data_IF_822270262543
#
_entry.id   IF_822270262543
#
_cell.length_a   1.000
_cell.length_b   1.000
_cell.length_c   1.000
_cell.angle_alpha   90.00
_cell.angle_beta   90.00
_cell.angle_gamma   90.00
#
_symmetry.space_group_name_H-M   'P 1'
#
loop_
_entity.id
_entity.type
_entity.pdbx_description
1 polymer ?
#
# COMPACT_ATOMS: atom_id res chain seq x y z
N UNK A 1 1.56 13.67 -26.78
CA UNK A 1 0.73 15.18 -26.63
C UNK A 1 -0.78 14.70 -26.80
N UNK A 2 -1.84 13.95 -27.74
CA UNK A 2 -2.89 13.17 -27.53
C UNK A 2 -3.56 13.06 -26.31
N UNK A 3 -3.02 11.90 -25.54
CA UNK A 3 -3.23 12.05 -24.38
C UNK A 3 -3.40 12.99 -23.21
N UNK A 4 -2.59 13.91 -23.60
CA UNK A 4 -2.83 15.34 -22.74
C UNK A 4 -3.47 16.14 -23.17
N UNK A 5 -3.81 15.77 -24.65
CA UNK A 5 -4.96 17.00 -24.73
C UNK A 5 -6.38 16.59 -24.55
N UNK A 6 -6.68 15.22 -24.84
CA UNK A 6 -7.98 14.07 -24.04
C UNK A 6 -7.78 14.78 -22.44
N UNK A 7 -6.50 14.65 -22.28
CA UNK A 7 -6.86 15.21 -20.03
C UNK A 7 -7.76 16.32 -19.64
N UNK A 8 -7.09 17.22 -20.64
CA UNK A 8 -7.39 18.82 -20.97
C UNK A 8 -8.79 18.70 -21.45
N UNK A 9 -9.28 18.16 -22.09
CA UNK A 9 -11.38 18.16 -22.41
C UNK A 9 -11.80 17.29 -21.76
N UNK A 10 -10.97 16.54 -20.58
CA UNK A 10 -11.33 15.26 -19.51
C UNK A 10 -11.75 16.72 -18.30
N UNK A 11 -10.89 16.99 -17.75
CA UNK A 11 -10.84 17.59 -16.82
C UNK A 11 -11.50 18.87 -15.83
N UNK A 12 -12.42 19.86 -17.24
CA UNK A 12 -13.05 20.48 -16.78
C UNK A 12 -14.97 19.89 -16.48
N UNK A 13 -15.11 18.47 -16.76
CA UNK A 13 -16.30 17.83 -16.92
C UNK A 13 -16.23 16.83 -15.37
N UNK A 14 -14.96 16.81 -14.64
CA UNK A 14 -14.94 16.21 -13.22
C UNK A 14 -14.88 16.88 -12.50
N UNK A 15 -16.39 17.69 -11.76
CA UNK A 15 -16.28 18.71 -11.08
C UNK A 15 -17.15 17.50 -9.77
N UNK A 16 -16.39 17.96 -8.54
CA UNK A 16 -16.31 17.12 -7.53
C UNK A 16 -15.74 15.54 -7.31
N UNK A 17 -14.94 15.25 -8.59
CA UNK A 17 -14.09 14.03 -8.68
C UNK A 17 -12.68 14.86 -8.33
N UNK A 18 -11.89 13.64 -7.71
CA UNK A 18 -10.63 14.32 -6.69
C UNK A 18 -9.82 14.84 -8.04
N UNK A 19 -9.84 14.04 -8.88
CA UNK A 19 -9.33 14.31 -10.44
C UNK A 19 -9.19 15.96 -10.73
N UNK A 20 -10.26 16.27 -10.58
CA UNK A 20 -10.38 17.81 -10.73
C UNK A 20 -9.12 18.18 -9.89
N UNK A 21 -9.31 18.03 -8.58
CA UNK A 21 -8.81 18.90 -7.15
C UNK A 21 -7.45 18.72 -7.83
N UNK A 22 -6.52 17.14 -7.84
CA UNK A 22 -5.37 16.67 -8.02
C UNK A 22 -4.67 16.91 -9.10
N UNK A 23 -5.57 17.72 -10.18
CA UNK A 23 -5.16 18.15 -11.52
C UNK A 23 -4.19 19.59 -11.24
N UNK A 24 -4.85 20.28 -10.79
CA UNK A 24 -5.20 21.99 -10.32
C UNK A 24 -3.84 21.46 -8.97
N UNK A 25 -3.75 21.16 -8.33
CA UNK A 25 -2.79 20.67 -7.01
C UNK A 25 -1.35 20.80 -7.92
N UNK A 26 -1.56 19.56 -8.56
CA UNK A 26 -0.52 19.28 -9.01
C UNK A 26 0.28 20.15 -10.43
N UNK A 27 -0.40 21.15 -11.03
CA UNK A 27 -0.15 22.56 -11.45
C UNK A 27 0.43 23.41 -10.37
N UNK A 28 -0.66 23.64 -9.65
CA UNK A 28 -0.43 24.54 -8.33
C UNK A 28 1.08 24.25 -7.71
N UNK A 29 1.08 23.22 -6.88
CA UNK A 29 2.02 23.37 -5.67
C UNK A 29 3.49 23.38 -6.76
N UNK A 30 4.21 22.32 -7.97
CA UNK A 30 6.04 22.08 -8.06
C UNK A 30 5.65 23.34 -8.99
N UNK A 31 4.88 23.34 -10.29
CA UNK A 31 4.62 24.46 -11.05
C UNK A 31 4.74 26.10 -10.88
N UNK A 32 3.76 26.24 -9.65
CA UNK A 32 3.57 27.48 -9.43
C UNK A 32 2.41 27.80 -10.36
N UNK A 33 1.74 27.28 -11.02
CA UNK A 33 0.38 27.88 -12.08
C UNK A 33 -1.00 28.03 -11.23
N UNK A 34 -1.03 29.22 -10.67
CA UNK A 34 -2.35 29.82 -9.91
C UNK A 34 -3.16 30.86 -10.76
N UNK A 35 -4.44 30.57 -10.34
CA UNK A 35 -5.34 31.29 -11.12
C UNK A 35 -5.71 31.05 -12.60
N UNK A 36 -5.17 29.83 -13.31
CA UNK A 36 -5.60 29.17 -14.15
C UNK A 36 -6.23 27.91 -14.17
N UNK A 37 -7.24 27.76 -14.76
CA UNK A 37 -7.96 26.06 -15.02
C UNK A 37 -7.45 25.62 -15.73
N UNK A 38 -7.24 24.29 -15.63
CA UNK A 38 -6.84 23.65 -16.40
C UNK A 38 -7.85 22.51 -17.32
N UNK A 39 -7.72 23.23 -19.15
CA UNK A 39 -8.60 23.08 -19.92
C UNK A 39 -7.96 22.96 -21.71
N UNK A 40 -9.08 22.76 -22.76
CA UNK A 40 -8.73 22.58 -24.01
C UNK A 40 -7.89 24.17 -24.31
N UNK A 41 -8.55 25.03 -23.76
CA UNK A 41 -8.15 26.50 -24.14
C UNK A 41 -6.57 26.74 -23.61
N UNK A 42 -6.32 26.22 -22.01
CA UNK A 42 -4.83 27.06 -21.33
C UNK A 42 -4.58 25.58 -21.63
N UNK A 43 -4.23 24.49 -22.01
CA UNK A 43 -3.61 23.59 -22.43
C UNK A 43 -2.42 23.50 -22.93
N UNK A 44 -2.10 24.56 -23.93
CA UNK A 44 -0.88 24.88 -25.15
C UNK A 44 0.09 25.58 -23.96
N UNK A 45 -0.27 26.33 -23.02
CA UNK A 45 0.51 27.37 -22.46
C UNK A 45 0.40 26.30 -21.20
N UNK A 46 -0.41 25.79 -20.88
CA UNK A 46 0.31 24.82 -19.39
C UNK A 46 1.35 23.89 -19.88
N UNK A 47 1.18 23.00 -21.11
CA UNK A 47 2.17 22.29 -21.30
C UNK A 47 3.70 22.94 -21.74
N UNK A 48 3.56 24.19 -22.73
CA UNK A 48 4.76 24.93 -22.90
C UNK A 48 5.55 25.04 -21.46
N UNK A 49 5.26 25.54 -21.02
CA UNK A 49 5.19 26.35 -19.40
C UNK A 49 5.73 24.69 -18.44
N UNK A 50 5.07 24.14 -18.26
CA UNK A 50 5.50 22.66 -17.45
C UNK A 50 6.74 22.49 -18.30
N UNK A 51 6.46 21.82 -19.68
CA UNK A 51 7.48 21.07 -20.00
C UNK A 51 9.31 22.06 -19.85
N UNK A 52 9.09 23.22 -19.99
CA UNK A 52 9.95 24.04 -19.98
C UNK A 52 10.67 23.96 -18.49
N UNK A 53 10.23 24.10 -17.65
CA UNK A 53 10.38 23.66 -15.90
C UNK A 53 11.09 22.41 -15.64
N UNK A 54 10.13 20.97 -16.37
CA UNK A 54 11.27 19.66 -16.31
C UNK A 54 12.17 19.54 -17.21
N UNK A 55 12.49 20.23 -18.23
CA UNK A 55 13.59 20.41 -19.36
C UNK A 55 15.20 21.89 -18.58
N UNK A 56 14.76 21.77 -17.69
CA UNK A 56 15.34 22.66 -16.88
C UNK A 56 16.51 22.20 -16.18
N UNK A 57 16.64 21.27 -15.44
CA UNK A 57 17.41 20.34 -14.52
C UNK A 57 17.24 20.66 -13.17
N UNK A 58 16.30 21.57 -13.18
CA UNK A 58 15.91 22.05 -11.70
C UNK A 58 14.60 21.32 -11.24
N UNK A 59 13.88 20.22 -11.64
CA UNK A 59 12.74 19.71 -11.46
C UNK A 59 13.16 18.50 -11.94
N UNK A 60 14.14 17.87 -11.29
CA UNK A 60 14.59 16.34 -11.10
C UNK A 60 13.75 15.43 -9.91
N UNK A 61 14.00 14.35 -10.10
CA UNK A 61 13.10 13.36 -9.11
C UNK A 61 13.10 13.90 -8.06
N UNK A 62 14.51 14.17 -7.74
CA UNK A 62 14.59 14.20 -5.84
C UNK A 62 14.18 16.14 -5.71
N UNK A 63 14.48 17.13 -6.32
CA UNK A 63 14.22 18.29 -6.37
C UNK A 63 12.59 18.43 -6.07
N UNK A 64 11.97 18.04 -6.84
CA UNK A 64 10.03 17.62 -6.84
C UNK A 64 9.91 17.17 -5.09
N UNK A 65 10.54 16.25 -4.71
CA UNK A 65 10.74 15.63 -3.12
C UNK A 65 11.55 16.36 -2.30
N UNK A 66 11.89 16.91 -1.79
CA UNK A 66 12.94 18.17 -1.67
C UNK A 66 11.47 19.28 -1.56
N UNK A 67 11.09 19.88 -2.45
CA UNK A 67 10.00 21.32 -2.88
C UNK A 67 8.85 20.55 -2.13
N UNK A 68 8.67 19.12 -1.85
CA UNK A 68 7.59 18.82 -0.88
C UNK A 68 7.56 18.44 0.26
N UNK A 69 8.88 18.81 1.01
CA UNK A 69 9.35 18.06 2.16
C UNK A 69 8.88 16.74 2.69
N UNK A 70 9.75 16.24 1.39
CA UNK A 70 9.03 14.49 1.54
C UNK A 70 10.86 13.92 2.20
N UNK A 71 10.77 13.46 3.50
CA UNK A 71 11.74 13.16 4.48
C UNK A 71 11.96 11.38 3.83
N UNK A 72 10.66 10.74 3.55
CA UNK A 72 10.99 9.28 3.25
C UNK A 72 10.71 9.07 2.16
N UNK A 73 10.80 8.05 1.38
CA UNK A 73 9.68 7.28 0.42
C UNK A 73 10.04 5.55 0.25
N UNK A 74 8.90 5.26 0.54
CA UNK A 74 9.15 3.66 0.75
C UNK A 74 8.38 3.38 -0.64
N UNK A 75 9.37 2.16 -1.70
CA UNK A 75 8.94 1.49 -2.86
C UNK A 75 8.21 0.17 -2.19
N UNK A 76 7.38 -0.36 -3.43
CA UNK A 76 7.23 -1.74 -3.46
C UNK A 76 8.19 -2.81 -4.03
N UNK A 77 8.72 -3.91 -3.50
CA UNK A 77 9.56 -4.42 -3.87
C UNK A 77 9.86 -5.92 -3.92
N UNK A 78 10.04 -6.22 -4.83
CA UNK A 78 9.93 -8.14 -4.75
C UNK A 78 10.96 -8.52 -4.01
N UNK A 79 11.05 -9.93 -3.42
CA UNK A 79 12.03 -10.69 -2.68
C UNK A 79 13.45 -10.85 -3.56
N UNK A 80 13.01 -10.76 -4.87
CA UNK A 80 14.13 -11.20 -5.64
C UNK A 80 14.69 -10.15 -6.24
N UNK A 81 14.62 -9.11 -6.06
CA UNK A 81 15.13 -7.23 -6.43
C UNK A 81 16.68 -7.48 -6.22
N UNK A 82 17.10 -6.88 -7.05
CA UNK A 82 18.54 -6.37 -6.29
C UNK A 82 18.75 -5.35 -5.46
N UNK A 83 17.83 -4.45 -5.41
CA UNK A 83 18.00 -2.98 -4.64
C UNK A 83 19.17 -2.17 -4.99
N UNK A 84 19.79 -2.40 -5.80
CA UNK A 84 21.08 -1.55 -6.20
C UNK A 84 20.60 -0.46 -6.67
N UNK A 85 19.30 0.28 -6.64
CA UNK A 85 18.89 1.38 -6.79
C UNK A 85 18.99 2.20 -5.61
N UNK A 86 18.07 1.39 -4.33
CA UNK A 86 18.55 1.37 -2.79
C UNK A 86 19.88 2.24 -2.81
N UNK A 87 20.94 0.97 -2.49
CA UNK A 87 22.16 1.07 -2.61
C UNK A 87 22.51 2.29 -3.15
N UNK A 88 22.58 2.30 -4.20
CA UNK A 88 23.25 3.72 -4.91
C UNK A 88 22.54 5.26 -4.17
N UNK A 89 21.43 4.99 -4.22
CA UNK A 89 20.68 6.04 -3.18
C UNK A 89 21.23 6.77 -1.90
N UNK A 90 21.31 5.31 -1.08
CA UNK A 90 21.72 5.63 -0.01
C UNK A 90 23.29 6.16 -0.17
N UNK A 91 24.33 5.51 -0.49
CA UNK A 91 25.66 6.30 -0.91
C UNK A 91 25.54 7.38 -1.56
N UNK A 92 25.02 8.19 -1.92
CA UNK A 92 24.63 9.48 -2.29
C UNK A 92 24.85 10.59 -1.42
N UNK A 93 24.30 10.35 -0.16
CA UNK A 93 24.18 11.03 0.85
C UNK A 93 23.19 12.00 1.08
N UNK A 94 21.79 11.99 0.32
CA UNK A 94 20.82 12.64 0.11
C UNK A 94 20.21 12.55 1.11
N UNK A 95 19.74 13.20 1.40
CA UNK A 95 18.29 14.46 2.53
C UNK A 95 17.34 13.22 2.69
N UNK A 96 16.96 13.32 1.10
CA UNK A 96 15.43 12.37 1.30
C UNK A 96 15.98 10.74 0.97
N UNK A 97 15.08 9.70 1.79
CA UNK A 97 15.88 8.77 2.24
C UNK A 97 14.78 7.88 1.15
N UNK A 98 15.39 6.40 0.71
CA UNK A 98 14.64 6.13 -0.50
C UNK A 98 15.24 4.28 0.51
N UNK A 99 13.93 3.60 0.97
CA UNK A 99 13.62 2.65 1.25
C UNK A 99 13.05 1.55 0.68
N UNK A 100 13.39 0.28 0.75
CA UNK A 100 12.63 -0.76 -0.16
C UNK A 100 11.58 -1.03 0.98
N UNK A 101 9.98 -1.51 0.69
CA UNK A 101 9.17 -2.39 1.04
C UNK A 101 9.52 -3.75 0.75
N UNK A 102 9.24 -4.56 1.65
CA UNK A 102 9.26 -5.95 1.69
C UNK A 102 7.40 -6.40 0.83
N UNK A 103 7.95 -7.15 -0.27
CA UNK A 103 6.41 -7.12 -1.03
C UNK A 103 6.29 -9.05 -1.49
N UNK A 104 6.48 -9.83 -0.58
CA UNK A 104 6.57 -11.00 -1.38
C UNK A 104 5.09 -11.66 -1.57
N UNK A 105 4.19 -11.38 -2.29
CA UNK A 105 2.94 -11.98 -2.64
C UNK A 105 2.90 -12.93 -3.77
N UNK A 106 4.09 -12.76 -4.54
CA UNK A 106 4.35 -13.94 -5.28
C UNK A 106 5.04 -15.45 -4.92
N UNK A 107 5.28 -15.02 -3.55
CA UNK A 107 5.60 -16.56 -2.55
C UNK A 107 4.12 -17.05 -2.36
N UNK A 108 3.39 -16.16 -2.11
CA UNK A 108 1.99 -16.73 -1.86
C UNK A 108 1.38 -17.23 -3.09
N UNK A 109 1.51 -16.98 -4.16
CA UNK A 109 0.76 -17.05 -5.56
C UNK A 109 0.76 -18.30 -6.26
N UNK A 110 0.50 -19.55 -5.23
CA UNK A 110 1.08 -20.90 -5.36
C UNK A 110 -0.13 -21.43 -6.73
N UNK A 111 -1.12 -20.92 -6.73
CA UNK A 111 -1.95 -21.31 -7.25
C UNK A 111 -2.12 -20.90 -9.05
N UNK A 112 -0.57 -19.97 -9.22
CA UNK A 112 -0.52 -19.36 -10.55
C UNK A 112 0.39 -20.97 -11.28
N UNK A 113 0.49 -21.65 -10.73
CA UNK A 113 1.04 -23.03 -11.43
C UNK A 113 2.57 -22.52 -11.61
N UNK A 114 2.77 -22.38 -13.40
CA UNK A 114 4.13 -22.33 -14.03
C UNK A 114 4.90 -20.88 -13.83
N UNK A 115 4.02 -20.06 -13.38
CA UNK A 115 4.40 -18.64 -12.94
C UNK A 115 4.95 -18.69 -11.82
N UNK A 116 4.24 -19.24 -10.47
CA UNK A 116 4.80 -19.71 -9.83
C UNK A 116 6.11 -20.18 -9.39
N UNK A 117 6.19 -21.48 -10.10
CA UNK A 117 7.64 -21.89 -10.36
C UNK A 117 8.96 -21.15 -11.10
N UNK A 118 8.54 -20.39 -12.07
CA UNK A 118 9.11 -19.21 -12.48
C UNK A 118 10.11 -18.47 -11.80
N UNK A 119 9.20 -17.97 -10.65
CA UNK A 119 9.36 -17.28 -9.91
C UNK A 119 10.23 -17.73 -8.41
N UNK A 120 9.64 -19.02 -8.31
CA UNK A 120 10.42 -19.64 -6.81
C UNK A 120 12.25 -19.88 -7.52
N UNK A 121 12.41 -20.35 -8.86
CA UNK A 121 13.57 -20.30 -9.55
C UNK A 121 14.28 -19.14 -9.85
N UNK A 122 13.70 -17.87 -9.73
CA UNK A 122 14.22 -16.77 -9.41
C UNK A 122 14.71 -16.35 -8.26
N UNK A 123 13.62 -16.71 -6.94
CA UNK A 123 14.52 -16.73 -5.82
C UNK A 123 15.50 -17.46 -5.40
N UNK A 124 15.41 -18.71 -5.94
CA UNK A 124 16.66 -19.60 -5.72
C UNK A 124 18.00 -18.84 -6.53
N UNK A 125 18.06 -17.69 -7.69
CA UNK A 125 19.18 -17.50 -7.90
C UNK A 125 19.50 -16.37 -7.13
N UNK A 126 18.61 -15.25 -6.54
CA UNK A 126 18.07 -14.22 -6.04
C UNK A 126 18.99 -14.52 -4.83
N UNK A 127 18.42 -15.44 -3.86
CA UNK A 127 18.95 -15.81 -2.66
C UNK A 127 20.74 -16.83 -2.76
N UNK A 128 21.11 -17.56 -3.69
CA UNK A 128 22.25 -18.20 -4.06
C UNK A 128 21.73 -19.60 -3.16
N UNK A 129 20.95 -19.88 -3.00
CA UNK A 129 20.38 -21.10 -2.31
C UNK A 129 19.51 -21.82 -3.04
N UNK A 130 19.92 -23.24 -3.53
CA UNK A 130 18.84 -23.81 -3.73
C UNK A 130 17.52 -24.79 -2.94
N UNK A 131 16.35 -24.25 -3.74
CA UNK A 131 15.04 -24.87 -3.27
C UNK A 131 14.55 -25.75 -3.79
N UNK A 132 14.64 -26.90 -2.68
CA UNK A 132 14.57 -28.58 -3.24
C UNK A 132 13.00 -28.89 -2.12
N UNK A 133 12.33 -28.24 -1.42
CA UNK A 133 11.53 -28.29 -0.28
C UNK A 133 10.93 -26.82 0.47
N UNK A 134 9.98 -27.14 1.11
CA UNK A 134 9.85 -26.04 1.85
C UNK A 134 10.35 -24.96 3.08
N UNK A 135 10.94 -25.73 3.27
CA UNK A 135 12.10 -25.38 4.13
C UNK A 135 13.01 -24.73 3.91
N UNK A 136 13.35 -25.62 2.49
CA UNK A 136 14.64 -24.24 1.61
C UNK A 136 13.91 -22.92 1.05
N UNK A 137 12.73 -23.36 1.03
CA UNK A 137 11.97 -21.94 0.49
C UNK A 137 11.95 -21.07 1.43
N UNK A 138 10.82 -21.23 2.51
CA UNK A 138 11.26 -20.46 3.67
C UNK A 138 12.76 -19.67 4.22
N UNK A 139 13.55 -20.83 3.76
CA UNK A 139 14.83 -20.07 3.73
C UNK A 139 15.17 -18.92 3.33
N UNK A 140 15.20 -19.68 2.25
CA UNK A 140 15.49 -18.46 1.13
C UNK A 140 14.91 -17.05 1.31
N UNK A 141 13.80 -17.35 1.58
CA UNK A 141 12.35 -15.81 2.18
C UNK A 141 13.38 -15.44 3.19
N UNK A 142 13.61 -15.67 4.03
CA UNK A 142 13.98 -15.42 5.34
C UNK A 142 15.64 -14.81 4.98
N UNK A 143 16.32 -15.02 4.71
CA UNK A 143 17.88 -14.62 3.61
C UNK A 143 17.54 -12.84 2.57
N UNK A 144 16.32 -12.94 1.80
CA UNK A 144 15.70 -12.41 1.29
C UNK A 144 15.30 -11.09 1.94
N UNK A 145 14.56 -11.22 3.32
CA UNK A 145 13.99 -10.18 4.06
C UNK A 145 15.25 -9.90 5.14
N UNK A 146 16.18 -10.39 5.14
CA UNK A 146 17.50 -10.24 5.98
C UNK A 146 18.38 -8.96 5.34
N UNK A 147 18.51 -9.14 4.17
CA UNK A 147 18.77 -8.47 2.94
C UNK A 147 18.05 -7.01 2.79
N UNK A 148 16.79 -7.02 2.69
CA UNK A 148 16.03 -5.73 3.07
C UNK A 148 16.45 -5.49 4.11
N UNK A 149 16.53 -6.00 5.02
CA UNK A 149 16.86 -5.37 6.46
C UNK A 149 17.91 -4.63 6.34
N UNK A 150 19.00 -5.03 6.04
CA UNK A 150 20.68 -4.82 5.73
C UNK A 150 19.95 -2.91 4.81
N UNK A 151 19.64 -2.87 3.76
CA UNK A 151 19.29 -2.00 2.77
C UNK A 151 18.21 -1.06 3.52
N UNK A 152 17.86 -1.08 4.90
CA UNK A 152 17.13 -0.18 5.42
C UNK A 152 15.56 -0.42 5.39
N UNK A 153 15.01 -1.46 4.82
CA UNK A 153 13.80 -1.87 5.14
C UNK A 153 12.98 -1.94 6.49
N UNK A 154 12.27 -1.23 6.43
CA UNK A 154 11.22 -1.92 8.10
C UNK A 154 10.02 -1.69 8.11
N UNK A 155 9.45 -2.17 6.32
CA UNK A 155 8.11 -2.81 6.11
C UNK A 155 8.11 -3.69 5.35
N UNK A 156 6.96 -4.63 5.81
CA UNK A 156 6.17 -5.36 4.93
C UNK A 156 4.79 -5.24 4.43
N UNK A 157 4.85 -5.38 3.00
CA UNK A 157 3.38 -4.90 2.29
C UNK A 157 2.54 -6.26 1.39
N UNK A 158 1.42 -6.48 1.62
CA UNK A 158 0.68 -7.46 1.21
C UNK A 158 -0.81 -7.20 0.79
N UNK A 159 -1.31 -8.02 -0.10
CA UNK A 159 -2.10 -7.70 -0.69
C UNK A 159 -2.87 -9.30 -0.52
N UNK A 160 -4.31 -8.91 -0.01
CA UNK A 160 -5.01 -10.02 0.67
C UNK A 160 -6.76 -10.38 -0.13
N UNK A 161 -6.78 -11.23 -1.01
CA UNK A 161 -7.99 -11.17 -2.18
C UNK A 161 -8.46 -12.34 -2.05
N UNK A 162 -8.31 -13.20 -1.49
CA UNK A 162 -9.12 -14.71 -1.51
C UNK A 162 -8.62 -14.71 0.50
N UNK A 163 -9.49 -15.20 1.05
CA UNK A 163 -10.10 -15.77 2.43
C UNK A 163 -10.34 -17.25 3.45
N UNK A 164 -9.90 -17.37 4.01
CA UNK A 164 -10.26 -19.00 4.99
C UNK A 164 -9.66 -18.73 6.01
N UNK A 165 -10.57 -19.28 7.13
CA UNK A 165 -10.21 -18.72 8.53
C UNK A 165 -8.96 -20.19 8.87
N UNK A 166 -9.12 -21.19 7.95
CA UNK A 166 -7.51 -21.97 8.50
C UNK A 166 -6.68 -21.92 7.67
N UNK A 167 -5.46 -22.21 8.40
CA UNK A 167 -3.95 -22.60 7.64
C UNK A 167 -3.50 -24.02 7.46
N UNK A 168 -2.79 -24.22 6.99
CA UNK A 168 -2.11 -26.07 6.95
C UNK A 168 -1.19 -25.90 7.93
N UNK A 169 -0.88 -27.36 7.84
CA UNK A 169 0.04 -28.04 9.17
C UNK A 169 1.47 -27.49 8.06
N UNK A 170 2.63 -27.82 8.51
CA UNK A 170 3.45 -27.82 7.98
C UNK A 170 4.02 -29.13 6.70
N UNK A 171 3.45 -30.13 7.41
CA UNK A 171 3.42 -31.19 6.57
C UNK A 171 2.58 -31.02 5.56
N UNK A 172 1.43 -30.39 5.49
CA UNK A 172 0.19 -30.19 4.61
C UNK A 172 0.72 -28.98 3.91
N UNK A 173 1.49 -28.17 3.99
CA UNK A 173 2.02 -27.29 2.99
C UNK A 173 3.19 -27.85 2.61
N UNK A 174 3.99 -28.81 2.93
CA UNK A 174 5.33 -29.29 2.33
C UNK A 174 4.39 -30.15 1.49
N UNK A 175 3.31 -30.73 1.31
CA UNK A 175 3.20 -31.63 0.12
C UNK A 175 2.39 -31.22 -0.40
N UNK A 176 1.83 -29.98 -0.25
CA UNK A 176 1.12 -28.70 -1.64
C UNK A 176 2.57 -28.27 -2.21
N UNK A 177 3.47 -27.61 -1.32
CA UNK A 177 4.48 -26.77 -2.29
C UNK A 177 5.21 -28.12 -2.89
N UNK A 178 5.84 -29.11 -2.40
CA UNK A 178 6.47 -30.39 -3.30
C UNK A 178 5.86 -30.99 -4.86
N UNK A 179 4.13 -30.92 -4.54
CA UNK A 179 3.48 -30.98 -5.58
C UNK A 179 3.19 -29.81 -6.51
N UNK A 180 3.26 -28.51 -6.06
CA UNK A 180 3.41 -27.58 -6.94
C UNK A 180 4.99 -27.47 -8.02
N UNK A 181 6.27 -27.54 -7.00
CA UNK A 181 7.22 -27.60 -7.87
C UNK A 181 7.27 -29.24 -9.02
N UNK A 182 6.96 -29.82 -8.96
CA UNK A 182 6.34 -30.90 -9.83
C UNK A 182 5.07 -30.73 -11.31
N UNK A 183 4.63 -29.44 -10.82
CA UNK A 183 4.23 -29.16 -11.99
C UNK A 183 2.46 -29.09 -11.75
N UNK A 184 2.41 -29.77 -10.53
CA UNK A 184 0.92 -29.84 -9.73
C UNK A 184 0.06 -28.90 -9.58
N UNK A 185 -1.17 -28.92 -10.04
CA UNK A 185 -2.25 -27.60 -9.89
C UNK A 185 -2.24 -27.57 -8.70
N UNK A 186 -2.46 -26.85 -7.75
CA UNK A 186 -2.81 -26.22 -6.38
C UNK A 186 -3.59 -24.64 -6.46
N UNK A 187 -4.86 -25.28 -6.27
CA UNK A 187 -5.93 -23.93 -6.65
C UNK A 187 -6.91 -24.13 -5.22
N UNK A 188 -8.11 -22.88 -5.35
CA UNK A 188 -9.39 -22.91 -4.37
C UNK A 188 -9.11 -22.79 -3.21
N UNK A 189 -9.49 -23.85 -2.19
CA UNK A 189 -8.91 -23.37 -0.92
C UNK A 189 -7.80 -23.52 -0.38
N UNK A 190 -7.36 -24.78 -0.74
CA UNK A 190 -5.03 -25.02 -0.50
C UNK A 190 -4.24 -23.57 -1.14
N UNK A 191 -4.90 -23.50 -1.68
CA UNK A 191 -3.61 -22.34 -2.31
C UNK A 191 -4.21 -21.00 -1.30
N UNK A 192 -5.79 -20.89 -0.86
CA UNK A 192 -5.30 -20.00 0.26
C UNK A 192 -4.54 -20.21 1.40
N UNK A 193 -4.99 -21.53 1.83
CA UNK A 193 -4.61 -22.09 3.18
C UNK A 193 -2.82 -22.09 3.22
N UNK A 194 -2.80 -22.21 1.89
CA UNK A 194 -1.04 -21.96 1.82
C UNK A 194 -0.45 -20.70 2.22
N UNK A 195 -1.32 -19.76 1.30
CA UNK A 195 -1.36 -18.27 1.64
C UNK A 195 -1.48 -17.86 3.21
N UNK A 196 -2.07 -18.21 3.94
CA UNK A 196 -1.96 -18.37 5.28
C UNK A 196 -1.16 -18.66 5.91
N UNK A 197 -0.23 -20.25 5.83
CA UNK A 197 0.74 -20.56 6.11
C UNK A 197 2.09 -19.87 6.27
N UNK A 198 2.21 -19.00 4.68
CA UNK A 198 3.22 -18.50 4.86
C UNK A 198 3.04 -17.06 5.30
N UNK A 199 1.75 -16.25 5.39
CA UNK A 199 1.45 -15.59 5.98
C UNK A 199 1.74 -15.09 7.19
N UNK A 200 1.53 -16.30 8.18
CA UNK A 200 1.89 -16.65 9.41
C UNK A 200 3.68 -16.68 9.57
N UNK A 201 4.04 -17.82 8.97
CA UNK A 201 6.02 -17.72 8.25
C UNK A 201 5.98 -16.19 8.86
N UNK A 202 5.65 -15.42 7.34
CA UNK A 202 6.16 -14.24 7.42
C UNK A 202 6.48 -12.84 8.68
N UNK A 203 4.89 -12.86 9.42
CA UNK A 203 4.47 -12.45 10.62
C UNK A 203 5.76 -12.42 11.43
N UNK A 204 6.34 -13.95 11.66
CA UNK A 204 7.08 -14.13 12.65
C UNK A 204 8.61 -13.48 12.32
N UNK A 205 8.72 -13.09 10.69
CA UNK A 205 9.84 -12.89 10.03
C UNK A 205 10.20 -11.13 10.92
N UNK A 206 8.78 -10.33 10.37
CA UNK A 206 8.52 -9.08 10.63
C UNK A 206 8.88 -8.70 11.92
N UNK A 207 8.29 -9.65 12.85
CA UNK A 207 8.34 -9.57 14.41
C UNK A 207 9.76 -9.60 14.97
N UNK A 208 9.82 -10.30 14.41
CA UNK A 208 11.67 -10.47 14.76
C UNK A 208 12.27 -9.21 14.62
N UNK A 209 12.27 -8.69 13.37
CA UNK A 209 12.91 -7.68 12.83
C UNK A 209 12.34 -6.66 13.30
N UNK A 210 11.27 -6.45 13.98
CA UNK A 210 10.85 -5.37 14.19
C UNK A 210 10.22 -4.12 13.64
N UNK A 211 9.81 -5.06 12.36
CA UNK A 211 9.29 -4.37 11.12
C UNK A 211 7.67 -3.85 11.37
N UNK A 212 6.85 -3.17 10.12
CA UNK A 212 5.52 -2.91 10.84
C UNK A 212 5.12 -3.48 9.21
N UNK A 213 3.58 -4.10 9.10
CA UNK A 213 2.90 -5.05 8.36
C UNK A 213 2.21 -4.53 7.66
N UNK A 214 1.85 -4.30 6.50
CA UNK A 214 0.91 -3.52 5.82
C UNK A 214 -0.32 -4.49 5.08
N UNK A 215 -1.22 -4.37 5.11
CA UNK A 215 -2.46 -5.67 4.89
C UNK A 215 -2.93 -4.80 3.68
N UNK A 216 -3.33 -4.90 2.88
CA UNK A 216 -4.07 -4.14 1.69
C UNK A 216 -5.27 -5.41 1.36
N UNK A 217 -6.59 -4.99 1.51
CA UNK A 217 -7.38 -6.45 1.65
C UNK A 217 -8.54 -5.55 1.06
N UNK A 218 -9.08 -6.70 0.06
CA UNK A 218 -10.54 -6.77 -0.31
C UNK A 218 -11.40 -6.09 -1.98
N UNK A 219 -9.63 -6.00 -2.66
CA UNK A 219 -9.42 -5.73 -4.03
C UNK A 219 -10.32 -6.92 -4.58
N UNK A 220 -11.49 -6.19 -5.66
CA UNK A 220 -11.79 -6.90 -6.65
C UNK A 220 -10.69 -6.69 -8.08
N UNK A 221 -9.83 -7.83 -8.28
CA UNK A 221 -8.82 -7.07 -9.62
C UNK A 221 -9.95 -7.57 -10.66
N UNK A 222 -9.43 -7.09 -11.66
CA UNK A 222 -9.62 -6.85 -12.98
C UNK A 222 -11.13 -7.70 -13.21
N UNK A 223 -12.32 -7.25 -13.12
CA UNK A 223 -13.39 -7.83 -13.13
C UNK A 223 -14.24 -8.00 -14.49
N UNK A 224 -13.48 -6.50 -15.39
CA UNK A 224 -13.76 -6.94 -16.78
C UNK A 224 -12.22 -7.81 -17.64
N UNK A 225 -12.75 -9.11 -17.96
CA UNK A 225 -11.56 -9.92 -18.37
C UNK A 225 -11.25 -9.63 -20.05
N UNK A 226 -11.78 -8.58 -20.58
CA UNK A 226 -11.63 -8.15 -22.37
C UNK A 226 -10.64 -7.40 -21.88
N UNK A 227 -11.11 -6.22 -21.12
CA UNK A 227 -9.12 -5.36 -20.70
C UNK A 227 -8.43 -5.83 -20.12
N UNK A 228 -8.65 -6.69 -19.38
CA UNK A 228 -7.47 -7.28 -19.02
C UNK A 228 -6.79 -8.26 -19.78
N UNK A 229 -7.46 -9.21 -21.09
CA UNK A 229 -6.70 -9.37 -22.36
C UNK A 229 -5.96 -8.62 -23.19
N UNK A 230 -7.06 -7.68 -23.47
CA UNK A 230 -6.60 -6.78 -24.16
C UNK A 230 -5.29 -5.22 -23.98
N UNK A 231 -5.53 -5.13 -22.61
CA UNK A 231 -4.54 -3.72 -21.67
C UNK A 231 -3.71 -4.35 -21.07
N UNK A 232 -3.74 -5.81 -20.33
CA UNK A 232 -3.06 -6.14 -19.01
C UNK A 232 -3.56 -5.99 -17.93
N UNK A 233 -2.99 -6.05 -16.66
CA UNK A 233 -3.44 -5.88 -15.44
C UNK A 233 -2.67 -4.45 -15.27
N UNK A 234 -3.55 -4.02 -14.16
CA UNK A 234 -3.17 -2.28 -13.92
C UNK A 234 -3.44 -1.11 -14.20
N UNK A 235 -4.56 -1.45 -15.01
CA UNK A 235 -5.06 -0.67 -16.37
C UNK A 235 -6.15 0.23 -16.20
N UNK A 236 -6.73 0.40 -14.62
CA UNK A 236 -7.72 0.87 -14.03
C UNK A 236 -8.96 0.23 -14.13
N UNK A 237 -9.16 -1.14 -13.86
CA UNK A 237 -10.37 -1.83 -14.50
C UNK A 237 -10.65 -2.91 -12.82
N UNK A 238 -10.16 -2.04 -11.84
CA UNK A 238 -10.10 -3.24 -10.28
C UNK A 238 -11.61 -2.59 -9.75
N UNK A 239 -12.48 -2.81 -8.59
CA UNK A 239 -13.42 -2.65 -8.27
C UNK A 239 -13.53 -3.02 -6.67
N UNK A 240 -14.51 -2.65 -6.19
CA UNK A 240 -14.35 -2.37 -5.36
C UNK A 240 -15.58 -4.05 -4.57
N UNK A 241 -15.52 -5.04 -4.02
CA UNK A 241 -16.49 -6.30 -3.97
C UNK A 241 -17.24 -6.49 -2.10
N UNK A 242 -17.93 -7.06 -2.07
CA UNK A 242 -18.77 -7.61 -0.77
C UNK A 242 -17.74 -9.23 -0.53
N UNK A 243 -16.70 -8.55 -0.22
CA UNK A 243 -15.93 -9.86 0.18
C UNK A 243 -16.53 -10.15 1.78
N UNK A 244 -16.04 -11.35 2.21
CA UNK A 244 -16.57 -11.71 3.78
C UNK A 244 -15.20 -11.91 4.01
N UNK A 245 -14.49 -11.03 5.14
CA UNK A 245 -12.81 -11.43 5.32
C UNK A 245 -12.88 -11.10 6.63
N UNK A 246 -13.84 -10.30 7.30
CA UNK A 246 -13.59 -9.83 8.60
C UNK A 246 -13.10 -10.98 9.74
N UNK A 247 -13.82 -11.79 9.78
CA UNK A 247 -13.26 -12.99 10.59
C UNK A 247 -12.44 -13.81 9.96
N UNK A 248 -12.23 -14.31 9.08
CA UNK A 248 -10.59 -14.87 8.46
C UNK A 248 -9.27 -13.98 8.75
N UNK A 249 -9.32 -12.75 8.58
CA UNK A 249 -8.40 -11.51 9.16
C UNK A 249 -8.38 -12.04 10.44
N UNK A 250 -9.10 -11.66 11.22
CA UNK A 250 -9.38 -11.74 12.62
C UNK A 250 -8.60 -12.77 13.10
N UNK A 251 -8.77 -14.32 12.34
CA UNK A 251 -8.12 -15.47 13.04
C UNK A 251 -6.45 -15.76 11.99
N UNK A 252 -6.68 -15.14 10.89
CA UNK A 252 -5.47 -15.01 10.73
C UNK A 252 -4.12 -14.03 11.82
N UNK A 253 -4.81 -12.86 11.89
CA UNK A 253 -4.23 -11.85 13.23
C UNK A 253 -4.07 -12.58 14.39
N UNK A 254 -4.84 -13.31 14.73
CA UNK A 254 -4.91 -14.35 16.48
C UNK A 254 -3.82 -15.48 15.93
N UNK A 255 -4.11 -16.44 14.97
CA UNK A 255 -2.79 -17.36 15.02
C UNK A 255 -1.22 -16.72 15.43
N UNK A 256 -0.96 -15.50 14.72
CA UNK A 256 0.16 -14.56 15.28
C UNK A 256 0.24 -14.53 16.60
N UNK A 257 -0.82 -13.46 16.98
CA UNK A 257 -0.83 -13.37 18.83
C UNK A 257 -0.89 -14.46 19.41
N UNK A 258 -1.43 -15.33 19.15
CA UNK A 258 -1.14 -16.37 19.94
C UNK A 258 0.47 -17.39 19.79
N UNK A 259 0.96 -16.95 18.98
CA UNK A 259 2.63 -17.48 18.81
C UNK A 259 3.17 -16.18 19.50
N UNK A 260 3.05 -14.66 19.99
CA UNK A 260 3.70 -13.73 19.99
C UNK A 260 4.42 -13.39 19.08
N UNK A 261 4.35 -13.64 17.74
CA UNK A 261 4.63 -12.98 16.78
C UNK A 261 3.90 -11.87 15.68
N UNK A 262 3.27 -11.13 15.89
CA UNK A 262 2.32 -10.82 16.12
C UNK A 262 2.95 -9.07 15.58
N UNK A 263 3.32 -8.57 14.07
CA UNK A 263 4.12 -7.15 14.36
C UNK A 263 3.35 -6.59 15.04
N UNK A 264 3.67 -5.35 14.34
CA UNK A 264 2.94 -3.77 14.67
C UNK A 264 2.39 -4.36 12.88
N UNK A 265 0.84 -4.16 13.00
CA UNK A 265 -0.08 -4.04 11.65
C UNK A 265 -1.22 -2.44 11.68
N UNK A 266 -0.84 -2.37 10.01
CA UNK A 266 -1.69 -1.67 9.87
C UNK A 266 -2.73 -2.33 8.82
N UNK A 267 -3.89 -2.03 8.67
CA UNK A 267 -5.19 -2.56 7.92
C UNK A 267 -5.93 -1.23 6.77
N UNK A 268 -5.74 -2.01 5.68
CA UNK A 268 -6.41 -1.04 4.48
C UNK A 268 -7.27 -1.75 4.06
N UNK A 269 -8.67 -1.20 4.21
CA UNK A 269 -9.96 -1.83 3.18
C UNK A 269 -10.24 -1.00 2.22
N UNK A 270 -11.00 -1.77 1.82
CA UNK A 270 -11.59 -0.72 -0.12
C UNK A 270 -12.93 -0.84 -0.03
N UNK A 271 -13.50 -1.29 0.77
CA UNK A 271 -15.07 -1.06 0.86
C UNK A 271 -15.55 -0.34 2.06
N UNK A 272 -16.19 1.19 1.94
CA UNK A 272 -16.16 1.44 2.95
C UNK A 272 -17.49 1.43 4.22
N UNK A 273 -18.13 0.03 3.61
CA UNK A 273 -18.91 -0.44 4.97
C UNK A 273 -17.93 -1.20 5.82
N UNK A 274 -17.02 -1.64 5.45
CA UNK A 274 -15.67 -2.62 6.63
C UNK A 274 -15.15 -1.60 7.46
N UNK A 275 -15.98 0.08 6.97
CA UNK A 275 -14.52 0.94 7.63
C UNK A 275 -14.13 0.33 9.34
N UNK A 276 -15.78 0.57 10.31
CA UNK A 276 -15.93 0.34 11.25
C UNK A 276 -15.42 -1.27 11.63
N UNK A 277 -15.76 -1.95 11.34
CA UNK A 277 -15.40 -3.54 11.11
C UNK A 277 -13.63 -3.34 11.62
N UNK A 278 -13.14 -3.21 10.37
CA UNK A 278 -11.78 -2.72 10.75
C UNK A 278 -10.78 -1.65 11.49
N UNK A 279 -11.25 -0.63 11.92
CA UNK A 279 -11.20 0.00 12.98
C UNK A 279 -11.53 -0.45 14.35
N UNK A 280 -12.14 -1.82 14.69
CA UNK A 280 -12.73 -2.26 15.68
C UNK A 280 -11.59 -3.59 16.11
N UNK A 281 -11.69 -4.18 14.88
CA UNK A 281 -10.44 -5.01 14.54
C UNK A 281 -9.29 -4.94 15.09
N UNK A 282 -8.49 -3.38 14.97
CA UNK A 282 -7.44 -2.93 15.07
C UNK A 282 -7.33 -3.35 16.63
N UNK A 283 -8.97 -2.45 17.34
CA UNK A 283 -8.64 -2.26 19.01
C UNK A 283 -8.28 -3.54 19.31
N UNK A 284 -8.75 -4.58 18.77
CA UNK A 284 -9.07 -6.29 19.51
C UNK A 284 -7.41 -6.84 19.61
N UNK A 285 -6.60 -6.24 18.97
CA UNK A 285 -5.32 -6.90 18.69
C UNK A 285 -4.28 -5.62 19.49
N UNK A 286 -4.32 -4.83 19.96
CA UNK A 286 -3.43 -4.04 21.05
C UNK A 286 -2.96 -4.57 22.31
N UNK A 287 -1.82 -4.51 22.55
CA UNK A 287 -0.91 -5.53 23.26
C UNK A 287 -0.88 -4.44 24.88
N UNK A 288 -1.26 -2.94 24.85
CA UNK A 288 -0.98 -2.21 25.82
C UNK A 288 0.82 -1.59 26.07
N UNK A 289 1.56 -2.13 25.20
CA UNK A 289 2.91 -1.82 25.46
C UNK A 289 3.92 -1.21 23.80
N UNK A 290 3.02 -1.41 22.94
CA UNK A 290 3.17 -0.29 21.90
C UNK A 290 2.04 0.51 21.35
N UNK A 291 2.88 1.85 21.68
CA UNK A 291 0.99 2.50 20.99
C UNK A 291 1.19 2.96 19.74
N UNK A 292 -0.27 2.30 19.26
CA UNK A 292 -0.68 1.84 18.21
C UNK A 292 -0.09 0.90 17.64
N UNK A 293 0.15 -0.23 18.03
CA UNK A 293 0.61 -1.51 17.69
C UNK A 293 -0.24 -2.04 16.38
N UNK A 294 -2.01 -1.85 16.74
CA UNK A 294 -2.82 -1.75 15.58
C UNK A 294 -3.09 -0.89 15.49
N UNK A 295 -2.95 -0.72 13.43
CA UNK A 295 -3.54 0.89 12.59
C UNK A 295 -4.50 0.31 11.93
N UNK A 296 -6.06 1.20 11.82
CA UNK A 296 -6.78 1.36 10.90
C UNK A 296 -6.05 2.34 9.81
N UNK A 297 -5.38 1.75 8.78
CA UNK A 297 -4.59 2.96 7.73
C UNK A 297 -5.25 3.60 6.74
N UNK A 298 -4.91 4.20 5.82
CA UNK A 298 -5.47 5.88 5.15
C UNK A 298 -6.35 5.10 4.33
N UNK A 299 -7.20 5.94 4.11
CA UNK A 299 -8.09 5.56 2.71
C UNK A 299 -7.63 5.10 1.20
N UNK A 300 -7.92 4.17 1.20
CA UNK A 300 -7.14 3.61 -0.14
C UNK A 300 -7.60 3.69 -1.53
N UNK A 301 -7.11 3.56 -2.86
CA UNK A 301 -7.93 4.05 -4.17
C UNK A 301 -9.15 4.59 -3.52
N UNK A 302 -10.16 4.11 -4.24
CA UNK A 302 -11.42 4.63 -3.99
C UNK A 302 -11.88 5.07 -2.79
N UNK A 303 -11.36 5.16 -2.09
CA UNK A 303 -11.66 5.78 -0.28
C UNK A 303 -10.73 7.53 -0.41
N UNK A 304 -9.66 6.99 -1.35
CA UNK A 304 -8.53 8.26 -1.43
C UNK A 304 -9.37 9.34 -2.06
N UNK A 305 -10.29 10.06 -1.13
CA UNK A 305 -10.58 11.20 -1.76
C UNK A 305 -11.99 11.68 -0.93
N UNK A 306 -12.10 13.08 -1.19
CA UNK A 306 -13.04 13.72 0.51
C UNK A 306 -14.09 13.19 1.34
N UNK A 307 -15.01 12.20 0.47
CA UNK A 307 -16.37 11.46 1.61
C UNK A 307 -15.26 10.28 1.80
N UNK A 308 -14.29 9.78 1.25
CA UNK A 308 -13.94 8.59 1.36
C UNK A 308 -13.03 8.84 2.70
N UNK A 309 -11.82 10.04 2.67
CA UNK A 309 -11.06 10.38 3.73
C UNK A 309 -12.12 11.05 4.78
N UNK A 310 -13.17 11.22 4.64
CA UNK A 310 -14.06 12.38 5.79
C UNK A 310 -14.40 11.07 6.65
N UNK A 311 -15.05 10.00 6.06
CA UNK A 311 -15.77 9.03 6.61
C UNK A 311 -15.01 7.95 7.41
N UNK A 312 -13.44 7.84 7.18
CA UNK A 312 -12.59 7.34 7.38
C UNK A 312 -12.12 7.85 8.77
N UNK A 313 -11.80 8.95 8.73
CA UNK A 313 -11.38 9.54 9.35
C UNK A 313 -12.38 10.08 10.70
N UNK A 314 -13.55 10.30 10.60
CA UNK A 314 -14.70 10.35 11.79
C UNK A 314 -14.63 8.42 12.37
N UNK A 315 -14.75 7.74 11.52
CA UNK A 315 -14.87 6.22 11.77
C UNK A 315 -13.45 5.99 12.92
N UNK A 316 -12.43 6.43 12.33
CA UNK A 316 -10.88 6.22 13.22
C UNK A 316 -11.04 7.07 14.29
N UNK A 317 -11.09 8.19 14.42
CA UNK A 317 -11.94 9.18 15.51
C UNK A 317 -12.58 8.50 16.66
N UNK A 318 -13.44 7.61 16.38
CA UNK A 318 -14.22 7.10 17.01
C UNK A 318 -14.17 5.84 17.63
N UNK A 319 -13.30 5.14 16.95
CA UNK A 319 -13.34 3.64 17.28
C UNK A 319 -11.63 3.83 17.52
N UNK A 320 -10.93 4.17 17.59
CA UNK A 320 -9.68 4.47 17.67
C UNK A 320 -8.82 5.41 18.21
N UNK A 321 -7.56 5.79 17.69
CA UNK A 321 -6.72 6.66 18.30
C UNK A 321 -6.11 7.35 17.25
N UNK A 322 -7.00 8.46 17.12
CA UNK A 322 -6.39 9.79 15.65
C UNK A 322 -5.03 10.50 15.58
N UNK A 323 -4.70 10.34 17.44
CA UNK A 323 -3.38 10.82 17.53
C UNK A 323 -2.49 9.84 17.13
N UNK A 324 -2.61 8.94 16.93
CA UNK A 324 -1.55 7.36 16.06
C UNK A 324 -1.69 7.11 15.12
N UNK A 325 -2.58 7.49 14.19
CA UNK A 325 -2.84 7.45 13.33
C UNK A 325 -1.81 7.59 12.19
N UNK A 326 -1.06 6.91 11.20
CA UNK A 326 -0.33 6.83 10.68
C UNK A 326 -0.11 8.04 9.70
N UNK A 327 -1.46 8.75 9.01
CA UNK A 327 -0.94 9.47 8.41
C UNK A 327 -1.93 9.11 6.60
N UNK A 328 -2.14 10.22 5.92
CA UNK A 328 -2.04 9.55 4.36
C UNK A 328 -1.00 8.93 3.56
N UNK A 329 -0.87 8.28 3.06
CA UNK A 329 -0.16 7.60 2.17
C UNK A 329 -0.55 7.86 0.41
N UNK A 330 0.60 8.64 -0.38
CA UNK A 330 0.26 8.49 -1.99
C UNK A 330 -0.29 7.22 -2.34
N UNK A 331 0.64 6.17 -1.90
CA UNK A 331 0.22 4.83 -3.05
C UNK A 331 0.46 4.96 -4.57
N UNK A 332 1.39 5.93 -4.84
CA UNK A 332 1.12 5.99 -6.72
C UNK A 332 2.05 6.17 -6.67
N UNK A 333 2.88 6.45 -7.82
CA UNK A 333 4.12 6.07 -9.27
C UNK A 333 4.53 6.90 -9.53
N UNK A 334 3.51 8.20 -9.28
CA UNK A 334 3.47 9.88 -9.77
C UNK A 334 4.03 10.62 -8.51
N UNK A 335 5.30 11.61 -9.20
CA UNK A 335 6.04 12.54 -7.59
C UNK A 335 5.39 13.54 -7.51
N UNK A 336 4.22 13.69 -8.75
CA UNK A 336 3.56 14.79 -8.26
C UNK A 336 2.41 14.68 -7.39
N UNK A 337 1.91 13.32 -7.68
CA UNK A 337 1.12 13.21 -6.29
C UNK A 337 1.10 13.47 -4.70
N UNK A 338 2.65 13.81 -4.55
CA UNK A 338 2.69 14.37 -3.48
C UNK A 338 1.78 15.67 -2.97
N UNK A 339 1.78 16.29 -3.70
CA UNK A 339 0.22 17.70 -3.49
C UNK A 339 -1.08 16.91 -2.68
N UNK A 340 -1.49 15.48 -2.86
CA UNK A 340 -2.32 14.92 -2.37
C UNK A 340 -2.60 14.78 -0.50
N UNK A 341 -1.01 14.78 -0.49
CA UNK A 341 -1.01 15.21 1.24
C UNK A 341 -1.66 16.68 1.83
N UNK A 342 -1.59 17.61 0.68
CA UNK A 342 -1.97 18.67 1.34
C UNK A 342 -3.27 18.78 1.17
N UNK A 343 -4.23 17.96 0.20
CA UNK A 343 -5.55 17.50 -0.43
C UNK A 343 -6.13 16.83 1.44
N UNK A 344 -5.26 15.94 1.81
CA UNK A 344 -5.46 14.98 3.32
C UNK A 344 -5.70 16.02 4.09
N UNK A 345 -4.41 17.02 4.04
CA UNK A 345 -4.59 18.25 5.66
C UNK A 345 -5.06 18.75 5.71
N UNK A 346 -5.83 19.36 4.52
CA UNK A 346 -7.21 20.64 4.68
C UNK A 346 -8.49 19.21 5.14
N UNK A 347 -8.89 18.40 4.95
CA UNK A 347 -9.52 17.29 5.26
C UNK A 347 -9.72 17.28 6.71
N UNK A 348 -8.43 16.51 7.10
CA UNK A 348 -8.31 16.51 8.78
C UNK A 348 -8.19 18.24 9.09
N UNK A 349 -7.79 18.79 8.88
CA UNK A 349 -7.82 20.20 9.71
C UNK A 349 -8.97 20.99 9.56
N UNK A 350 -9.98 20.86 8.66
CA UNK A 350 -11.51 20.99 8.69
C UNK A 350 -12.28 20.23 9.61
N UNK A 351 -12.04 19.25 10.11
CA UNK A 351 -12.51 18.09 10.94
C UNK A 351 -12.30 18.36 12.27
N UNK A 352 -10.64 18.54 11.89
CA UNK A 352 -10.68 19.22 13.93
C UNK A 352 -11.52 20.24 14.25
N UNK A 353 -10.92 21.37 12.75
CA UNK A 353 -11.53 22.47 13.48
C UNK A 353 -12.93 22.94 13.76
N UNK A 354 -14.11 21.81 13.16
CA UNK A 354 -15.23 21.99 13.61
C UNK A 354 -15.73 21.15 14.90
N UNK A 355 -15.35 20.26 15.13
CA UNK A 355 -14.64 19.58 16.49
C UNK A 355 -14.80 20.43 17.63
N UNK A 356 -13.93 20.79 17.51
CA UNK A 356 -12.62 22.25 18.52
C UNK A 356 -14.08 23.50 18.66
N UNK A 357 -14.77 23.53 17.68
CA UNK A 357 -15.70 24.89 18.41
C UNK A 357 -16.60 24.06 18.87
N UNK A 358 -16.87 23.29 19.26
CA UNK A 358 -17.89 22.66 20.30
C UNK A 358 -17.39 22.62 21.70
N UNK A 359 -15.82 23.01 22.02
CA UNK A 359 -15.30 22.46 23.21
C UNK A 359 -14.72 23.49 23.32
N UNK A 360 -14.28 24.55 22.73
CA UNK A 360 -13.61 25.59 23.00
C UNK A 360 -14.45 26.87 23.45
N UNK A 361 -15.38 27.18 23.71
CA UNK A 361 -16.15 28.30 24.66
C UNK A 361 -15.17 28.02 25.60
N UNK A 362 -14.41 29.18 26.42
CA UNK A 362 -14.34 29.15 27.87
C UNK A 362 -15.01 29.67 28.01
N UNK A 363 -15.68 28.92 29.18
CA UNK A 363 -16.49 29.21 30.33
C UNK A 363 -15.65 29.79 31.42
N UNK A 364 -16.00 31.44 31.14
CA UNK A 364 -16.28 33.07 31.39
C UNK A 364 -16.32 32.26 32.88
N UNK A 365 -15.87 31.91 34.04
CA UNK A 365 -16.09 31.70 35.25
C UNK A 365 -16.34 33.29 35.95
N UNK A 366 -17.37 33.99 35.85
CA UNK A 366 -17.48 35.50 36.49
C UNK A 366 -17.32 34.99 38.23
#
# INVERSE_FOLDING_TARGET
>A
REKYDAWAATVPRLLRNPLYHWTHLELRRPFGITGTLFGPDTAGDIWEKTSAMLQSGSMGALDILKKMNVEAVCTTDDPCDDLAAHRRHAASGDSVKLLPTFRPDKARAIHQGRAWMEWVDRLERASGMEIRDLAAFQKALASRHAWFAQTGCKLSDHSLEAFDDESLSEEEAAALFAAARQGGEVAGRDAVRFSNYLMDFLAGLDAAAGWVRQLHVGALRNPNGAALRDLGPDTGFDAIADFTYIAPLGRLLDRSAQKGTLPSTILYNLNPRDNAAMAVLCGSFQDGVTAGKMQYGAAWWFLDQMDGMTRHLETLSQLGMLSRFVGMLTDSRSLLSYTRHEYFRRILCRMLGLSLIHISEPTRQE
#
